data_IF_633385301980
#
_entry.id   IF_633385301980
#
_cell.length_a   1.000
_cell.length_b   1.000
_cell.length_c   1.000
_cell.angle_alpha   90.00
_cell.angle_beta   90.00
_cell.angle_gamma   90.00
#
_symmetry.space_group_name_H-M   'P 1'
#
loop_
_entity.id
_entity.type
_entity.pdbx_description
1 polymer ?
#
# COMPACT_ATOMS: atom_id res chain seq x y z
N UNK A 1 11.94 -12.15 26.34
CA UNK A 1 10.81 -11.16 26.68
C UNK A 1 11.51 -9.98 25.65
N UNK A 2 12.37 -9.61 25.45
CA UNK A 2 12.70 -8.68 24.62
C UNK A 2 12.35 -8.84 22.82
N UNK A 3 12.65 -10.79 22.26
CA UNK A 3 12.90 -10.53 20.95
C UNK A 3 11.09 -10.80 20.82
N UNK A 4 10.39 -11.61 22.03
CA UNK A 4 8.94 -11.29 21.34
C UNK A 4 8.23 -10.15 21.19
N UNK A 5 8.79 -8.61 22.01
CA UNK A 5 7.80 -7.63 21.57
C UNK A 5 8.36 -7.26 20.13
N UNK A 6 10.25 -7.03 19.94
CA UNK A 6 10.38 -6.66 18.79
C UNK A 6 9.76 -7.68 17.46
N UNK A 7 9.29 -9.08 17.31
CA UNK A 7 8.69 -10.20 16.51
C UNK A 7 7.04 -9.36 16.38
N UNK A 8 7.05 -9.24 17.41
CA UNK A 8 5.45 -8.38 17.20
C UNK A 8 5.47 -7.19 16.75
N UNK A 9 6.90 -5.91 17.05
CA UNK A 9 6.59 -4.91 16.30
C UNK A 9 6.69 -4.89 14.91
N UNK A 10 7.58 -5.53 14.46
CA UNK A 10 7.44 -6.34 12.66
C UNK A 10 6.45 -6.49 12.29
N UNK A 11 5.72 -7.67 12.77
CA UNK A 11 4.46 -8.39 12.18
C UNK A 11 3.56 -7.06 12.38
N UNK A 12 3.28 -6.34 13.50
CA UNK A 12 2.41 -5.40 13.42
C UNK A 12 2.67 -4.27 12.19
N UNK A 13 4.35 -3.32 11.97
CA UNK A 13 4.17 -2.85 10.85
C UNK A 13 3.89 -3.65 9.17
N UNK A 14 4.79 -4.64 9.49
CA UNK A 14 3.72 -5.39 8.25
C UNK A 14 2.31 -5.29 7.81
N UNK A 15 1.29 -5.40 9.07
CA UNK A 15 -0.31 -5.88 8.96
C UNK A 15 -0.88 -4.27 8.54
N UNK A 16 0.00 -2.89 9.19
CA UNK A 16 -0.30 -1.71 8.57
C UNK A 16 -0.12 -1.25 6.94
N UNK A 17 0.87 -2.02 6.83
CA UNK A 17 1.40 -1.81 5.12
C UNK A 17 0.45 -2.25 4.08
N UNK A 18 -0.04 -3.45 4.52
CA UNK A 18 -1.38 -4.06 3.78
C UNK A 18 -2.71 -3.92 4.01
N UNK A 19 -3.22 -3.03 5.52
CA UNK A 19 -4.58 -3.13 5.06
C UNK A 19 -4.41 -1.56 6.21
N UNK A 20 -5.58 -1.03 6.52
CA UNK A 20 -5.91 0.28 7.33
C UNK A 20 -5.87 -0.26 8.66
N UNK A 21 -5.26 0.94 9.67
CA UNK A 21 -4.87 0.42 10.66
C UNK A 21 -6.10 -0.21 11.70
N UNK A 22 -7.29 0.70 10.94
CA UNK A 22 -8.65 0.21 12.17
C UNK A 22 -8.88 -1.10 11.07
N UNK A 23 -8.58 -1.78 10.44
CA UNK A 23 -8.90 -3.03 10.02
C UNK A 23 -8.14 -3.86 10.16
N UNK A 24 -6.94 -3.49 10.70
CA UNK A 24 -5.49 -4.07 11.08
C UNK A 24 -5.83 -4.68 12.69
N UNK A 25 -6.24 -3.24 13.45
CA UNK A 25 -6.84 -3.87 15.23
C UNK A 25 -7.75 -4.49 14.82
N UNK A 26 -8.87 -4.31 14.35
CA UNK A 26 -9.97 -5.57 14.64
C UNK A 26 -9.57 -6.88 14.10
N UNK A 27 -8.44 -6.85 12.96
CA UNK A 27 -7.95 -8.22 12.62
C UNK A 27 -7.20 -8.91 13.86
N UNK A 28 -5.93 -7.97 15.20
CA UNK A 28 -5.43 -8.60 16.35
C UNK A 28 -5.75 -8.60 16.89
N UNK A 29 -7.64 -8.14 17.07
CA UNK A 29 -8.58 -8.50 18.24
C UNK A 29 -9.04 -9.84 17.94
N UNK A 30 -9.17 -10.38 16.51
CA UNK A 30 -9.97 -11.83 16.57
C UNK A 30 -11.01 -11.09 16.05
N UNK A 31 -11.37 -10.01 15.91
CA UNK A 31 -12.89 -9.68 15.13
C UNK A 31 -13.40 -10.17 13.82
N UNK A 32 -14.42 -10.21 13.48
CA UNK A 32 -14.64 -10.23 12.00
C UNK A 32 -14.90 -8.86 11.25
N UNK A 33 -14.36 -8.75 10.43
CA UNK A 33 -13.97 -7.54 9.90
C UNK A 33 -15.06 -7.52 8.94
N UNK A 34 -16.10 -6.31 9.06
CA UNK A 34 -17.48 -6.50 8.26
C UNK A 34 -17.28 -5.34 7.08
N UNK A 35 -17.70 -5.48 6.21
CA UNK A 35 -17.65 -4.68 5.31
C UNK A 35 -18.24 -3.57 5.04
N UNK A 36 -17.39 -2.30 4.99
CA UNK A 36 -17.72 -0.94 5.87
C UNK A 36 -18.41 -0.15 4.03
N UNK A 37 -19.80 0.55 3.97
CA UNK A 37 -20.39 1.72 3.58
C UNK A 37 -19.52 3.22 3.80
N UNK A 38 -19.32 4.01 2.71
CA UNK A 38 -18.69 4.97 3.06
C UNK A 38 -19.63 5.96 1.87
N UNK A 39 -20.35 7.16 2.66
CA UNK A 39 -21.39 7.80 2.15
C UNK A 39 -21.00 8.91 1.16
N UNK A 40 -19.42 9.40 1.49
CA UNK A 40 -18.52 10.10 0.54
C UNK A 40 -17.09 9.35 0.64
N UNK A 41 -16.21 9.14 -1.06
CA UNK A 41 -15.06 9.16 -1.23
C UNK A 41 -14.69 9.52 -2.47
N UNK A 42 -13.19 10.19 -2.68
CA UNK A 42 -12.91 10.07 -3.81
C UNK A 42 -11.70 9.64 -3.92
N UNK A 43 -11.80 8.80 -5.13
CA UNK A 43 -11.19 7.91 -5.82
C UNK A 43 -10.17 8.74 -7.02
N UNK A 44 -8.76 8.29 -6.84
CA UNK A 44 -7.73 9.07 -7.89
C UNK A 44 -7.52 7.91 -8.67
N UNK A 45 -7.87 8.15 -9.72
CA UNK A 45 -7.12 6.87 -10.90
C UNK A 45 -5.73 7.36 -11.64
N UNK A 46 -5.08 6.64 -11.79
CA UNK A 46 -4.10 7.15 -12.30
C UNK A 46 -3.09 5.64 -13.24
N UNK A 47 -2.87 6.05 -14.86
CA UNK A 47 -2.44 5.16 -15.27
C UNK A 47 -0.46 5.82 -16.07
N UNK A 48 -0.15 5.59 -16.52
CA UNK A 48 1.24 5.38 -17.16
C UNK A 48 0.88 5.26 -18.68
N UNK A 49 0.58 6.72 -19.14
CA UNK A 49 0.58 6.79 -20.33
C UNK A 49 1.32 5.84 -21.61
N UNK A 50 0.88 5.08 -22.31
CA UNK A 50 2.17 4.44 -23.44
C UNK A 50 3.30 3.45 -22.54
N UNK A 51 2.98 2.78 -21.71
CA UNK A 51 3.64 2.17 -20.83
C UNK A 51 4.39 0.80 -21.42
N UNK A 52 3.18 0.28 -22.71
CA UNK A 52 4.02 -0.88 -23.49
C UNK A 52 5.13 0.36 -24.43
N UNK A 53 4.47 0.88 -24.91
CA UNK A 53 5.85 1.62 -25.75
C UNK A 53 7.36 1.82 -24.77
N UNK A 54 7.17 2.73 -23.76
CA UNK A 54 8.22 2.78 -22.79
C UNK A 54 8.93 1.46 -22.46
N UNK A 55 8.26 0.06 -22.03
CA UNK A 55 8.65 -1.10 -21.41
C UNK A 55 8.96 -1.73 -23.34
N UNK A 56 9.13 -1.94 -24.17
CA UNK A 56 9.83 -2.04 -25.34
C UNK A 56 11.18 -1.07 -25.63
N UNK A 57 10.90 -0.16 -25.55
CA UNK A 57 12.52 0.46 -25.54
C UNK A 57 13.45 0.58 -24.12
N UNK A 58 12.93 -0.04 -22.96
CA UNK A 58 14.42 -0.26 -22.00
C UNK A 58 14.38 -1.58 -22.08
N UNK A 59 15.12 -1.95 -21.15
CA UNK A 59 15.62 -2.78 -20.36
C UNK A 59 14.62 -3.41 -18.98
N UNK A 60 14.50 -4.49 -18.77
CA UNK A 60 13.74 -5.60 -17.86
C UNK A 60 13.79 -4.27 -16.24
N UNK A 61 15.64 -4.09 -16.29
CA UNK A 61 15.82 -3.56 -15.20
C UNK A 61 15.20 -2.07 -14.99
N UNK A 62 15.61 -1.39 -15.89
CA UNK A 62 15.01 -0.07 -16.01
C UNK A 62 13.47 0.38 -16.12
N UNK A 63 12.67 -0.67 -16.78
CA UNK A 63 11.40 -0.39 -15.89
C UNK A 63 11.21 -0.56 -14.64
N UNK A 64 11.60 -1.93 -14.07
CA UNK A 64 11.25 -2.15 -12.78
C UNK A 64 11.95 -0.69 -11.92
N UNK A 65 13.14 -0.19 -12.09
CA UNK A 65 13.58 1.11 -11.21
C UNK A 65 12.76 2.08 -11.67
N UNK A 66 12.08 2.50 -12.79
CA UNK A 66 10.95 3.67 -13.61
C UNK A 66 9.67 3.24 -12.47
N UNK A 67 9.37 1.96 -12.56
CA UNK A 67 7.80 1.66 -11.23
C UNK A 67 7.91 2.30 -10.12
N UNK A 68 9.19 1.36 -9.76
CA UNK A 68 9.25 2.01 -8.18
C UNK A 68 10.05 3.12 -7.33
N UNK A 69 10.38 3.95 -8.33
CA UNK A 69 11.03 5.24 -8.10
C UNK A 69 9.34 5.89 -8.13
N UNK A 70 8.33 5.56 -8.93
CA UNK A 70 7.03 6.59 -9.13
C UNK A 70 6.64 6.24 -8.05
N UNK A 71 6.48 4.17 -7.83
CA UNK A 71 5.42 3.84 -6.42
C UNK A 71 6.09 4.55 -5.15
N UNK A 72 7.24 4.62 -5.16
CA UNK A 72 7.96 5.10 -4.24
C UNK A 72 7.35 6.69 -3.47
N UNK A 73 7.33 7.78 -5.06
CA UNK A 73 7.27 8.66 -4.25
C UNK A 73 5.70 8.67 -4.24
N UNK A 74 4.48 7.71 -4.46
CA UNK A 74 3.38 7.73 -4.96
C UNK A 74 2.95 7.59 -3.14
N UNK A 75 3.57 6.26 -2.65
CA UNK A 75 3.61 6.09 -1.32
C UNK A 75 4.00 6.87 -0.13
N UNK A 76 4.61 7.86 -0.36
CA UNK A 76 5.59 8.61 0.87
C UNK A 76 4.18 9.96 0.85
N UNK A 77 3.90 10.17 -0.36
CA UNK A 77 2.82 11.28 -0.68
C UNK A 77 1.19 10.69 0.05
N UNK A 78 1.14 9.44 -0.24
CA UNK A 78 -0.42 8.88 0.09
C UNK A 78 -0.03 8.76 1.99
N UNK A 79 0.94 8.49 2.34
CA UNK A 79 1.55 7.67 3.79
C UNK A 79 1.72 9.72 4.62
N UNK A 80 2.06 10.68 3.62
CA UNK A 80 1.38 12.55 4.30
C UNK A 80 0.48 12.99 4.59
N UNK A 81 -0.56 12.26 3.28
CA UNK A 81 -2.31 12.51 3.55
C UNK A 81 -3.18 11.60 4.11
N UNK A 82 -2.81 10.66 4.71
CA UNK A 82 -3.73 9.58 5.33
C UNK A 82 -4.29 8.60 4.62
N UNK A 83 -3.78 8.51 3.00
CA UNK A 83 -4.87 8.18 2.20
C UNK A 83 -4.80 6.51 1.95
N UNK A 84 -6.03 6.04 1.60
CA UNK A 84 -5.91 4.51 1.45
C UNK A 84 -5.44 4.00 0.22
N UNK A 85 -4.26 3.40 -0.45
CA UNK A 85 -3.78 2.65 -1.38
C UNK A 85 -4.82 1.17 -1.40
N UNK A 86 -5.55 1.18 -2.54
CA UNK A 86 -6.42 0.26 -3.08
C UNK A 86 -5.20 -0.62 -4.05
N UNK A 87 -5.06 -2.03 -3.54
CA UNK A 87 -4.45 -2.75 -4.38
C UNK A 87 -5.57 -3.81 -4.78
N UNK A 88 -5.65 -3.74 -6.20
CA UNK A 88 -6.40 -5.53 -7.45
C UNK A 88 -5.70 -6.22 -7.07
#
# INVERSE_FOLDING_TARGET
MKELTEEKKKSDILLYRMLPKQVAERLKLGQPVEPETFDCVTLFFSDVVSFTTLASRCTPLQVVNLLNDLYTVFDAIIDEHDVYKVSY
#
